data_IF_172053031158
#
_entry.id   IF_172053031158
#
_cell.length_a   1.000
_cell.length_b   1.000
_cell.length_c   1.000
_cell.angle_alpha   90.00
_cell.angle_beta   90.00
_cell.angle_gamma   90.00
#
_symmetry.space_group_name_H-M   'P 1'
#
loop_
_entity.id
_entity.type
_entity.pdbx_description
1 polymer ?
#
# COMPACT_ATOMS: atom_id res chain seq x y z
N UNK A 1 -6.71 15.41 3.94
CA UNK A 1 -5.67 14.17 3.34
C UNK A 1 -5.64 12.74 3.95
N UNK A 2 -6.22 12.00 2.41
CA UNK A 2 -7.01 10.79 2.79
C UNK A 2 -6.62 9.59 2.34
N UNK A 3 -5.13 9.71 1.37
CA UNK A 3 -4.31 8.36 1.16
C UNK A 3 -3.35 8.36 1.38
N UNK A 4 -2.94 6.75 1.98
CA UNK A 4 -1.50 6.17 2.33
C UNK A 4 -1.01 4.97 1.26
N UNK A 5 0.07 5.44 0.61
CA UNK A 5 0.93 4.19 0.45
C UNK A 5 1.58 3.34 1.78
N UNK A 6 1.17 1.87 1.34
CA UNK A 6 1.66 0.86 1.69
C UNK A 6 2.43 -0.06 1.09
N UNK A 7 3.15 -0.76 1.82
CA UNK A 7 4.14 -2.47 1.20
C UNK A 7 3.88 -3.14 2.38
N UNK A 8 2.83 -4.32 1.61
CA UNK A 8 2.28 -5.52 2.77
C UNK A 8 3.98 -6.14 3.00
N UNK A 9 3.78 -6.83 4.09
CA UNK A 9 4.59 -7.72 5.21
C UNK A 9 5.11 -9.38 4.45
N UNK A 10 6.46 -10.01 4.39
CA UNK A 10 6.45 -10.59 3.75
C UNK A 10 5.14 -11.99 3.65
N UNK A 11 4.60 -12.17 4.86
CA UNK A 11 3.57 -12.76 5.21
C UNK A 11 2.41 -12.33 4.15
N UNK A 12 1.88 -11.74 4.04
CA UNK A 12 0.92 -10.91 3.41
C UNK A 12 1.00 -10.19 1.48
N UNK A 13 2.53 -10.22 1.59
CA UNK A 13 2.82 -10.00 -0.11
C UNK A 13 3.86 -9.20 -0.05
N UNK A 14 5.58 -9.62 0.23
CA UNK A 14 6.41 -9.13 -0.38
C UNK A 14 6.83 -8.45 -1.58
N UNK A 15 6.59 -7.22 -1.34
CA UNK A 15 7.06 -6.58 -2.63
C UNK A 15 5.59 -5.60 -2.88
N UNK A 16 4.60 -5.96 -2.69
CA UNK A 16 3.15 -5.87 -2.56
C UNK A 16 3.12 -4.39 -2.01
N UNK A 17 2.84 -3.43 -3.34
CA UNK A 17 2.78 -2.19 -2.98
C UNK A 17 1.40 -1.35 -3.31
N UNK A 18 0.57 -0.76 -2.35
CA UNK A 18 -0.92 -0.71 -2.57
C UNK A 18 -1.33 0.86 -2.05
N UNK A 19 -2.08 1.56 -2.41
CA UNK A 19 -2.85 2.73 -2.05
C UNK A 19 -4.37 2.71 -1.04
N UNK A 20 -4.01 2.81 0.26
CA UNK A 20 -5.14 2.63 1.02
C UNK A 20 -5.80 4.06 1.61
N UNK A 21 -6.99 4.27 2.15
CA UNK A 21 -7.48 5.37 2.63
C UNK A 21 -6.76 5.47 4.00
N UNK A 22 -6.50 6.17 4.88
CA UNK A 22 -5.58 6.80 6.30
C UNK A 22 -6.66 5.86 7.63
N UNK A 23 -7.84 6.12 7.02
CA UNK A 23 -8.66 5.23 8.13
C UNK A 23 -8.86 3.71 8.33
N UNK A 24 -8.16 3.00 7.18
CA UNK A 24 -7.65 1.15 6.99
C UNK A 24 -6.77 1.30 7.85
N UNK A 25 -5.97 1.85 8.29
CA UNK A 25 -4.97 1.47 9.01
C UNK A 25 -5.01 1.38 10.24
N UNK A 26 -5.12 0.39 11.22
CA UNK A 26 -5.07 0.43 12.43
C UNK A 26 -3.92 1.49 13.19
N UNK A 27 -4.28 1.49 14.55
CA UNK A 27 -3.76 3.25 14.86
C UNK A 27 -2.33 2.79 15.50
N UNK A 28 -2.01 1.67 15.38
CA UNK A 28 -0.59 1.65 15.31
C UNK A 28 0.49 1.55 13.53
N UNK A 29 -0.09 1.53 13.15
CA UNK A 29 -0.07 1.65 11.39
C UNK A 29 1.29 0.29 11.07
N UNK A 30 0.96 -0.66 12.24
CA UNK A 30 1.35 -2.12 11.27
C UNK A 30 0.57 -2.99 10.48
N UNK A 31 -0.28 -2.73 10.28
CA UNK A 31 -1.97 -3.25 9.58
C UNK A 31 -2.65 -2.65 9.13
N UNK A 32 -3.47 -3.23 8.05
CA UNK A 32 -4.37 -2.67 7.40
C UNK A 32 -5.98 -2.92 7.16
N UNK A 33 -6.60 -2.58 7.20
CA UNK A 33 -7.95 -3.30 7.31
C UNK A 33 -7.76 -3.09 5.46
N UNK A 34 -8.41 -4.71 4.74
CA UNK A 34 -8.77 -4.29 3.34
C UNK A 34 -9.99 -4.90 3.34
N UNK A 35 -11.08 -4.36 2.32
CA UNK A 35 -12.48 -4.63 1.93
C UNK A 35 -12.52 -5.69 1.58
N UNK A 36 -13.77 -6.52 1.83
CA UNK A 36 -13.79 -7.97 0.79
C UNK A 36 -14.34 -7.73 -0.70
N UNK A 37 -13.83 -7.10 -1.51
CA UNK A 37 -14.24 -6.52 -2.61
C UNK A 37 -12.94 -6.84 -3.55
N UNK A 38 -13.89 -7.91 -4.49
CA UNK A 38 -12.86 -8.28 -5.79
C UNK A 38 -12.97 -7.62 -6.98
N UNK A 39 -13.12 -6.50 -6.79
CA UNK A 39 -13.21 -5.75 -8.48
C UNK A 39 -12.45 -4.32 -7.98
N UNK A 40 -11.55 -3.64 -9.03
CA UNK A 40 -11.18 -2.69 -8.74
C UNK A 40 -11.73 -1.01 -8.55
N UNK A 41 -12.68 -1.10 -9.57
CA UNK A 41 -13.91 -0.19 -9.25
C UNK A 41 -14.65 -0.26 -8.13
N UNK A 42 -15.04 -0.89 -7.36
CA UNK A 42 -15.39 -1.06 -6.26
C UNK A 42 -14.39 -1.00 -4.99
N UNK A 43 -13.41 -1.27 -5.43
CA UNK A 43 -12.27 -1.08 -4.28
C UNK A 43 -11.59 0.62 -4.26
N UNK A 44 -11.66 1.09 -5.61
CA UNK A 44 -11.29 2.61 -6.15
C UNK A 44 -12.63 3.70 -5.19
N UNK A 45 -13.61 3.04 -5.40
CA UNK A 45 -14.94 3.94 -4.82
C UNK A 45 -14.83 3.66 -3.78
N UNK A 46 -14.70 2.42 -2.97
CA UNK A 46 -14.78 2.74 -1.34
C UNK A 46 -13.71 3.43 -0.76
N UNK A 47 -12.20 3.19 -1.78
CA UNK A 47 -11.08 4.03 -1.15
C UNK A 47 -11.47 5.53 -1.30
N UNK A 48 -11.83 6.16 -2.48
CA UNK A 48 -12.47 7.30 -2.31
C UNK A 48 -13.53 8.05 -1.49
N UNK A 49 -14.33 7.27 -1.00
CA UNK A 49 -15.24 7.49 -0.12
C UNK A 49 -14.79 7.77 1.03
N UNK A 50 -13.70 6.58 1.75
CA UNK A 50 -13.11 6.23 3.02
C UNK A 50 -14.07 5.30 3.90
N UNK A 51 -14.40 4.60 2.88
CA UNK A 51 -15.69 3.75 4.12
C UNK A 51 -14.93 3.12 5.25
N UNK A 52 -15.53 3.20 6.08
CA UNK A 52 -15.08 2.87 7.77
C UNK A 52 -14.74 1.47 7.69
N UNK A 53 -13.77 0.42 8.03
CA UNK A 53 -13.52 -1.09 8.32
C UNK A 53 -14.86 -1.30 9.24
N UNK A 54 -14.73 -2.68 8.70
CA UNK A 54 -15.88 -3.12 9.32
C UNK A 54 -15.47 -4.62 9.87
N UNK A 55 -15.20 -4.60 11.34
CA UNK A 55 -14.33 -5.48 11.96
C UNK A 55 -15.27 -7.36 11.09
N UNK A 56 -16.03 -7.21 11.21
CA UNK A 56 -17.03 -8.43 10.71
C UNK A 56 -16.68 -9.54 9.32
N UNK A 57 -16.07 -8.49 8.41
CA UNK A 57 -16.07 -8.64 6.86
C UNK A 57 -14.50 -8.03 6.47
N UNK A 58 -14.02 -7.18 6.51
CA UNK A 58 -12.60 -6.89 6.48
C UNK A 58 -11.28 -7.40 7.46
N UNK A 59 -10.77 -7.94 6.26
CA UNK A 59 -9.14 -9.22 6.83
C UNK A 59 -8.60 -8.68 7.23
N UNK A 60 -7.46 -8.30 8.09
CA UNK A 60 -6.38 -7.59 8.56
C UNK A 60 -4.91 -8.11 7.98
N UNK A 61 -4.40 -7.41 7.07
CA UNK A 61 -2.81 -7.84 6.62
C UNK A 61 -1.58 -6.79 7.42
N UNK A 62 -0.71 -7.62 7.48
CA UNK A 62 0.43 -6.89 8.43
C UNK A 62 0.84 -6.06 6.99
N UNK A 63 1.32 -4.93 7.30
CA UNK A 63 2.59 -4.06 6.51
C UNK A 63 3.77 -4.00 6.98
N UNK A 64 4.30 -3.60 6.02
CA UNK A 64 5.99 -3.34 6.68
C UNK A 64 6.85 -2.54 6.95
N UNK A 65 6.29 -1.20 6.09
CA UNK A 65 6.19 0.21 5.88
C UNK A 65 4.69 0.71 5.41
N UNK A 66 4.77 1.95 5.92
CA UNK A 66 3.97 3.14 4.54
C UNK A 66 4.98 4.14 4.09
N UNK A 67 4.81 4.92 2.78
CA UNK A 67 5.60 5.81 2.27
C UNK A 67 5.23 7.33 1.88
N UNK A 68 4.01 7.54 1.60
CA UNK A 68 3.59 8.58 1.22
C UNK A 68 2.25 9.32 1.70
N UNK A 69 1.57 9.86 2.27
CA UNK A 69 0.51 10.62 2.77
C UNK A 69 0.36 11.52 1.21
N UNK A 70 -0.90 11.31 0.87
CA UNK A 70 -0.93 11.79 -0.54
C UNK A 70 -2.75 12.17 -0.39
N UNK A 71 -2.91 13.82 -1.06
CA UNK A 71 -4.20 13.92 -0.97
C UNK A 71 -5.09 13.31 -2.09
N UNK A 72 -3.72 13.23 -3.47
CA UNK A 72 -4.66 13.19 -4.44
C UNK A 72 -4.09 11.47 -5.16
N UNK A 73 -5.07 10.57 -5.41
CA UNK A 73 -4.63 9.31 -6.17
C UNK A 73 -3.75 8.96 -7.67
N UNK A 74 -4.12 10.78 -8.03
CA UNK A 74 -3.18 10.76 -9.30
C UNK A 74 -1.75 10.43 -9.13
N UNK A 75 -1.61 11.38 -7.92
CA UNK A 75 -0.07 11.85 -7.56
C UNK A 75 0.38 10.75 -6.68
N UNK A 76 -0.61 9.85 -6.34
CA UNK A 76 -0.20 8.66 -5.65
C UNK A 76 0.45 7.61 -7.11
N UNK A 77 -0.05 7.31 -7.82
CA UNK A 77 0.43 6.62 -9.23
C UNK A 77 1.12 6.69 -9.53
N UNK A 78 1.68 8.16 -10.12
CA UNK A 78 2.90 8.49 -10.68
C UNK A 78 3.92 8.51 -9.34
N UNK A 79 4.12 8.72 -8.18
CA UNK A 79 4.68 8.23 -7.40
C UNK A 79 5.43 6.51 -6.96
N UNK A 80 4.30 6.16 -7.31
CA UNK A 80 4.05 4.56 -6.89
C UNK A 80 4.65 4.06 -8.05
N UNK A 81 5.02 4.48 -9.93
CA UNK A 81 5.63 3.60 -10.91
C UNK A 81 7.11 4.45 -10.36
N UNK A 82 7.25 5.85 -10.13
CA UNK A 82 8.86 5.77 -9.95
C UNK A 82 9.37 5.46 -8.54
N UNK A 83 8.87 4.80 -7.99
CA UNK A 83 9.47 4.58 -6.43
C UNK A 83 9.67 3.06 -6.61
N UNK A 84 8.55 2.73 -7.33
CA UNK A 84 9.34 0.89 -7.99
C UNK A 84 10.06 0.78 -9.29
N UNK A 85 10.25 1.84 -10.09
CA UNK A 85 11.47 1.99 -10.76
C UNK A 85 13.20 2.37 -9.97
N UNK A 86 12.99 3.30 -9.32
CA UNK A 86 13.93 3.19 -8.10
C UNK A 86 14.66 2.20 -6.92
N UNK A 87 13.48 1.70 -6.64
CA UNK A 87 13.43 -0.09 -5.53
C UNK A 87 14.12 -1.11 -6.79
N UNK A 88 14.07 -0.70 -8.08
CA UNK A 88 14.43 -1.78 -9.35
C UNK A 88 15.89 -1.28 -9.42
N UNK A 89 16.49 -0.15 -9.63
CA UNK A 89 17.50 0.41 -9.44
C UNK A 89 18.52 -0.01 -8.68
N UNK A 90 18.04 0.30 -6.86
CA UNK A 90 18.45 0.19 -5.96
C UNK A 90 18.97 -1.30 -6.08
N UNK A 91 17.55 -2.32 -6.12
CA UNK A 91 18.10 -3.73 -6.14
C UNK A 91 19.18 -4.15 -7.05
N UNK A 92 19.37 -3.76 -8.25
CA UNK A 92 20.24 -4.00 -9.36
C UNK A 92 21.30 -3.84 -9.02
N UNK A 93 21.53 -2.55 -8.41
CA UNK A 93 22.81 -1.78 -7.37
C UNK A 93 23.55 -2.96 -6.63
N UNK A 94 22.46 -3.47 -5.49
CA UNK A 94 22.67 -3.82 -4.48
C UNK A 94 23.29 -5.44 -4.99
N UNK A 95 22.47 -6.04 -5.90
CA UNK A 95 23.01 -7.17 -6.92
C UNK A 95 24.98 -7.25 -7.41
N UNK A 96 24.90 -5.78 -8.04
CA UNK A 96 26.09 -5.73 -8.22
C UNK A 96 27.25 -5.72 -7.20
N UNK A 97 26.53 -5.24 -6.30
CA UNK A 97 27.85 -5.41 -4.93
C UNK A 97 28.38 -6.82 -4.05
N UNK A 98 27.20 -7.78 -4.62
CA UNK A 98 26.94 -8.84 -4.03
C UNK A 98 27.80 -10.04 -4.64
N UNK A 99 28.23 -9.39 -6.37
CA UNK A 99 29.17 -10.24 -7.07
C UNK A 99 30.74 -10.42 -6.80
N UNK A 100 31.15 -9.31 -5.49
CA UNK A 100 32.27 -9.41 -5.42
C UNK A 100 32.87 -10.33 -4.33
#
# INVERSE_FOLDING_TARGET
MAFVGIEFSEESGAGVFELVHSSWLTPKKQEVWWPPLKHREAFDKALRKGDLPEEETWSIYKIKRCFFKEGSIRKYLLKLVLFSFLLLDDFFKVKENVKM
#
